data_IF_060524556144
#
_entry.id   IF_060524556144
#
_cell.length_a   1.000
_cell.length_b   1.000
_cell.length_c   1.000
_cell.angle_alpha   90.00
_cell.angle_beta   90.00
_cell.angle_gamma   90.00
#
_symmetry.space_group_name_H-M   'P 1'
#
loop_
_entity.id
_entity.type
_entity.pdbx_description
1 polymer ?
#
# COMPACT_ATOMS: atom_id res chain seq x y z
N UNK A 1 18.46 -26.82 29.01
CA UNK A 1 19.33 -26.74 28.09
C UNK A 1 18.76 -25.61 26.98
N UNK A 2 18.48 -23.86 27.61
CA UNK A 2 17.78 -23.30 26.48
C UNK A 2 19.36 -21.52 27.00
N UNK A 3 20.43 -21.77 26.50
CA UNK A 3 21.35 -20.92 26.54
C UNK A 3 21.79 -20.26 24.95
N UNK A 4 20.45 -20.77 24.17
CA UNK A 4 20.66 -20.20 22.76
C UNK A 4 20.08 -18.79 22.34
N UNK A 5 19.32 -18.39 23.23
CA UNK A 5 18.03 -17.98 22.96
C UNK A 5 18.04 -16.73 22.48
N UNK A 6 19.56 -15.71 23.64
CA UNK A 6 19.41 -14.25 23.10
C UNK A 6 20.39 -13.52 22.05
N UNK A 7 21.21 -14.31 21.65
CA UNK A 7 22.08 -14.31 20.58
C UNK A 7 21.67 -14.81 18.57
N UNK A 8 20.44 -15.44 18.65
CA UNK A 8 20.08 -16.33 17.93
C UNK A 8 18.82 -15.19 17.47
N UNK A 9 18.09 -14.41 18.51
CA UNK A 9 17.28 -13.39 18.14
C UNK A 9 17.72 -12.50 17.99
N UNK A 10 18.80 -11.82 18.68
CA UNK A 10 19.28 -10.76 17.74
C UNK A 10 19.98 -10.41 16.39
N UNK A 11 20.37 -11.86 16.39
CA UNK A 11 20.97 -11.67 14.37
C UNK A 11 19.87 -12.10 13.30
N UNK A 12 18.37 -12.51 13.99
CA UNK A 12 17.38 -12.67 13.12
C UNK A 12 16.48 -11.43 13.36
N UNK A 13 16.56 -10.44 14.18
CA UNK A 13 16.06 -9.38 14.73
C UNK A 13 16.79 -8.21 13.75
N UNK A 14 18.26 -8.43 13.29
CA UNK A 14 18.86 -7.65 12.98
C UNK A 14 18.85 -7.86 11.11
N UNK A 15 18.93 -9.18 10.80
CA UNK A 15 18.60 -9.44 9.26
C UNK A 15 16.86 -8.61 8.94
N UNK A 16 15.77 -9.37 10.26
CA UNK A 16 14.89 -8.61 9.89
C UNK A 16 15.28 -7.29 9.27
N UNK A 17 15.60 -6.51 10.29
CA UNK A 17 15.51 -4.70 9.85
C UNK A 17 16.50 -4.80 8.56
N UNK A 18 17.25 -5.40 8.32
CA UNK A 18 18.17 -5.61 6.57
C UNK A 18 17.37 -5.63 5.84
N UNK A 19 16.43 -6.70 5.91
CA UNK A 19 15.39 -6.82 5.00
C UNK A 19 14.51 -5.69 4.99
N UNK A 20 13.38 -5.51 6.02
CA UNK A 20 13.03 -4.29 5.90
C UNK A 20 13.20 -2.69 5.47
N UNK A 21 14.80 -2.68 5.38
CA UNK A 21 15.13 -1.25 4.59
C UNK A 21 15.09 -1.37 3.38
N UNK A 22 15.73 -2.83 2.92
CA UNK A 22 15.81 -3.26 1.15
C UNK A 22 14.26 -2.90 0.42
N UNK A 23 13.46 -3.53 1.58
CA UNK A 23 12.22 -3.13 0.93
C UNK A 23 11.64 -1.92 0.72
N UNK A 24 11.64 -1.27 1.76
CA UNK A 24 11.64 0.28 1.95
C UNK A 24 11.69 1.29 0.77
N UNK A 25 13.32 0.99 0.36
CA UNK A 25 13.96 1.41 -0.90
C UNK A 25 13.55 0.96 -1.86
N UNK A 26 13.10 -0.23 -2.31
CA UNK A 26 12.85 -0.75 -3.18
C UNK A 26 11.25 0.11 -3.38
N UNK A 27 10.46 0.08 -2.11
CA UNK A 27 8.91 0.87 -2.60
C UNK A 27 9.28 2.35 -3.33
N UNK A 28 10.18 3.06 -2.45
CA UNK A 28 10.63 4.50 -2.71
C UNK A 28 11.10 4.29 -4.50
N UNK A 29 11.85 3.45 -4.42
CA UNK A 29 12.62 3.26 -6.01
C UNK A 29 11.20 2.96 -7.38
N UNK A 30 10.36 2.09 -6.53
CA UNK A 30 9.23 1.70 -8.08
C UNK A 30 8.32 2.93 -8.04
N UNK A 31 7.74 3.57 -6.81
CA UNK A 31 7.23 4.42 -6.95
C UNK A 31 7.97 5.82 -7.74
N UNK A 32 9.32 6.24 -7.62
CA UNK A 32 9.56 7.43 -7.95
C UNK A 32 10.27 7.09 -9.59
N UNK A 33 10.21 5.68 -9.78
CA UNK A 33 10.17 5.11 -11.20
C UNK A 33 9.04 5.24 -11.80
N UNK A 34 7.78 4.79 -11.43
CA UNK A 34 6.33 4.77 -12.41
C UNK A 34 5.95 6.68 -11.96
N UNK A 35 6.24 7.41 -10.77
CA UNK A 35 6.47 8.73 -11.60
C UNK A 35 7.00 8.65 -12.55
N UNK A 36 7.82 8.75 -12.86
CA UNK A 36 9.34 9.41 -14.04
C UNK A 36 8.82 8.94 -15.32
N UNK A 37 7.63 7.48 -15.26
CA UNK A 37 7.18 7.32 -17.29
C UNK A 37 5.79 7.97 -17.04
N UNK A 38 5.72 9.01 -16.15
CA UNK A 38 4.22 9.15 -16.48
C UNK A 38 3.10 8.31 -16.28
N UNK A 39 3.11 6.99 -16.42
CA UNK A 39 1.90 5.83 -16.35
C UNK A 39 1.08 5.45 -15.33
N UNK A 40 1.24 6.43 -14.20
CA UNK A 40 0.26 6.35 -12.94
C UNK A 40 0.01 8.22 -12.69
N UNK A 41 -1.01 8.20 -13.11
CA UNK A 41 -1.67 9.58 -13.31
C UNK A 41 -2.51 9.51 -11.48
N UNK A 42 -1.93 9.06 -10.65
CA UNK A 42 -3.00 9.27 -9.30
C UNK A 42 -2.17 9.22 -8.22
N UNK A 43 -1.60 10.78 -7.72
CA UNK A 43 -1.05 11.13 -6.69
C UNK A 43 -1.19 10.90 -5.59
N UNK A 44 -2.06 10.63 -5.27
CA UNK A 44 -2.72 10.07 -4.14
C UNK A 44 -2.36 8.35 -3.77
N UNK A 45 -2.11 7.42 -4.80
CA UNK A 45 -1.98 6.34 -4.45
C UNK A 45 -0.59 6.67 -4.31
N UNK A 46 0.45 6.94 -5.29
CA UNK A 46 1.95 6.79 -5.01
C UNK A 46 2.34 7.51 -4.30
N UNK A 47 1.26 8.97 -3.76
CA UNK A 47 1.97 9.49 -2.40
C UNK A 47 1.62 8.54 -1.22
N UNK A 48 0.92 7.51 -1.35
CA UNK A 48 0.74 6.67 0.24
C UNK A 48 1.75 5.56 -0.29
N UNK A 49 2.22 4.50 -1.11
CA UNK A 49 3.55 3.94 -1.38
C UNK A 49 4.54 4.76 -0.79
N UNK A 50 5.19 5.80 -1.58
CA UNK A 50 5.75 6.53 -0.77
C UNK A 50 6.39 6.90 0.53
N UNK A 51 4.81 7.52 1.16
CA UNK A 51 4.93 7.57 2.58
C UNK A 51 5.03 6.09 3.66
N UNK A 52 4.58 5.48 2.73
CA UNK A 52 4.38 3.65 3.41
C UNK A 52 5.93 3.26 3.26
N UNK A 53 6.81 3.46 2.10
CA UNK A 53 8.23 3.31 2.09
C UNK A 53 9.24 3.87 3.33
N UNK A 54 8.78 5.47 3.26
CA UNK A 54 10.21 6.39 4.16
C UNK A 54 9.21 5.59 5.53
N UNK A 55 8.12 5.66 5.84
CA UNK A 55 7.79 5.29 7.22
C UNK A 55 8.75 4.04 8.00
N UNK A 56 8.28 2.76 6.82
CA UNK A 56 9.49 1.36 7.19
C UNK A 56 10.76 1.87 7.25
N UNK A 57 10.94 2.37 6.39
CA UNK A 57 12.58 3.30 6.56
C UNK A 57 13.17 3.15 7.96
N UNK A 58 12.48 4.76 8.54
CA UNK A 58 12.74 4.61 9.72
C UNK A 58 12.41 4.03 10.92
N UNK A 59 11.24 3.34 10.71
CA UNK A 59 11.57 1.63 11.44
C UNK A 59 12.30 0.62 11.47
N UNK A 60 12.99 0.19 10.51
CA UNK A 60 13.73 -0.43 9.92
C UNK A 60 15.47 0.14 10.58
N UNK A 61 15.55 1.62 10.19
CA UNK A 61 16.58 1.96 10.96
C UNK A 61 16.93 2.12 12.66
N UNK A 62 15.88 2.63 12.99
CA UNK A 62 15.76 2.66 14.19
C UNK A 62 15.92 1.21 15.41
N UNK A 63 15.10 -0.24 14.01
CA UNK A 63 15.07 -1.21 14.77
C UNK A 63 16.53 -1.95 14.60
N UNK A 64 17.39 -1.66 13.49
CA UNK A 64 18.79 -1.62 13.45
C UNK A 64 20.18 -0.93 14.45
N UNK A 65 19.51 0.41 14.43
CA UNK A 65 20.22 0.92 15.71
C UNK A 65 19.92 0.20 16.83
N UNK A 66 18.73 0.12 17.35
CA UNK A 66 18.30 -0.41 18.36
C UNK A 66 19.27 -1.96 18.46
N UNK A 67 19.11 -3.11 17.64
CA UNK A 67 19.56 -4.60 17.86
C UNK A 67 21.52 -3.92 18.41
N UNK A 68 22.29 -3.37 17.36
CA UNK A 68 23.37 -3.05 17.44
C UNK A 68 24.01 -2.38 18.41
N UNK A 69 23.48 -1.07 19.12
CA UNK A 69 23.77 -0.46 20.13
C UNK A 69 23.35 -0.95 21.58
N UNK A 70 22.64 -1.96 21.87
CA UNK A 70 22.63 -2.03 23.00
C UNK A 70 21.80 -1.28 23.85
N UNK A 71 20.62 -0.27 22.95
CA UNK A 71 20.53 0.69 24.01
C UNK A 71 18.57 0.14 24.34
N UNK A 72 18.65 -0.20 25.57
CA UNK A 72 17.35 -0.65 25.70
C UNK A 72 16.32 0.04 25.84
N UNK A 73 16.43 1.57 26.27
CA UNK A 73 15.51 2.56 26.23
C UNK A 73 14.92 2.77 24.41
N UNK A 74 15.73 2.30 23.17
CA UNK A 74 15.42 2.39 22.02
C UNK A 74 14.84 1.42 21.20
N UNK A 75 15.22 0.44 21.79
CA UNK A 75 14.14 -1.08 21.63
C UNK A 75 12.72 -1.26 22.69
N UNK A 76 12.64 -0.40 23.49
CA UNK A 76 11.56 -0.02 24.14
C UNK A 76 10.56 0.42 23.21
N UNK A 77 10.83 1.93 22.93
CA UNK A 77 10.12 3.00 21.34
C UNK A 77 9.90 1.85 20.13
N UNK A 78 11.04 0.86 19.69
CA UNK A 78 10.78 0.01 18.82
C UNK A 78 9.73 -1.01 19.01
N UNK A 79 9.41 -1.60 20.05
CA UNK A 79 8.02 -2.10 20.52
C UNK A 79 7.03 -1.86 20.91
N UNK A 80 6.38 -0.35 21.37
CA UNK A 80 5.32 0.48 21.57
C UNK A 80 5.39 1.11 19.90
N UNK A 81 6.45 1.19 18.62
CA UNK A 81 5.87 1.82 17.17
C UNK A 81 5.32 0.34 16.40
N UNK A 82 6.17 -0.62 17.11
CA UNK A 82 5.30 -2.35 16.37
C UNK A 82 4.25 -2.96 16.99
N UNK A 83 3.69 -2.63 18.00
CA UNK A 83 2.71 -2.61 19.09
C UNK A 83 1.44 -1.78 17.96
N UNK A 84 1.77 -0.37 18.33
CA UNK A 84 0.63 0.39 17.27
C UNK A 84 0.52 -0.22 15.54
N UNK A 85 1.45 -0.20 15.02
CA UNK A 85 1.57 -0.89 14.10
C UNK A 85 0.66 -2.29 13.60
N UNK A 86 0.75 -3.20 14.56
CA UNK A 86 0.20 -4.43 14.94
C UNK A 86 -1.56 -4.20 15.10
N UNK A 87 -1.63 -2.94 16.14
CA UNK A 87 -2.96 -2.63 16.06
C UNK A 87 -3.70 -1.88 14.80
N UNK A 88 -3.14 -1.37 14.18
CA UNK A 88 -3.87 -0.32 12.88
C UNK A 88 -3.91 -2.07 11.95
N UNK A 89 -2.89 -3.12 11.59
CA UNK A 89 -2.94 -4.08 10.75
C UNK A 89 -4.26 -4.83 10.99
N UNK A 90 -4.13 -5.09 12.61
CA UNK A 90 -5.21 -5.79 12.68
C UNK A 90 -6.85 -4.99 12.46
N UNK A 91 -6.88 -3.95 12.73
CA UNK A 91 -7.92 -3.05 12.85
C UNK A 91 -8.16 -3.32 11.09
N UNK A 92 -7.41 -3.15 10.14
CA UNK A 92 -7.50 -3.08 8.87
C UNK A 92 -7.81 -4.53 8.32
N UNK A 93 -7.19 -5.13 8.87
CA UNK A 93 -7.73 -7.07 8.80
C UNK A 93 -9.28 -7.63 8.77
N UNK A 94 -9.63 -6.71 9.81
CA UNK A 94 -11.24 -6.65 10.74
C UNK A 94 -12.01 -6.28 10.02
N UNK A 95 -11.81 -4.80 9.74
CA UNK A 95 -12.54 -4.18 8.87
C UNK A 95 -12.52 -4.20 7.09
N UNK A 96 -11.59 -5.15 6.63
CA UNK A 96 -11.86 -6.09 5.46
C UNK A 96 -12.95 -6.95 5.63
N UNK A 97 -12.31 -7.91 6.76
CA UNK A 97 -13.36 -8.68 6.61
C UNK A 97 -14.99 -8.77 7.20
N UNK A 98 -14.79 -7.29 7.41
CA UNK A 98 -16.45 -7.17 8.41
C UNK A 98 -17.19 -6.58 7.29
N UNK A 99 -16.58 -6.25 5.95
CA UNK A 99 -17.34 -5.30 4.96
C UNK A 99 -18.11 -6.10 3.82
N UNK A 100 -19.29 -5.28 4.05
CA UNK A 100 -20.86 -6.23 3.30
C UNK A 100 -20.38 -5.62 2.18
N UNK A 101 -21.16 -6.41 0.64
CA UNK A 101 -21.46 -6.20 -0.98
C UNK A 101 -22.18 -4.69 -0.85
N UNK A 102 -22.85 -4.49 0.01
CA UNK A 102 -23.67 -3.03 -0.46
C UNK A 102 -22.99 -1.92 0.31
N UNK A 103 -22.24 -1.94 1.50
CA UNK A 103 -21.19 -1.48 2.31
C UNK A 103 -19.95 -1.20 1.60
N UNK A 104 -19.34 -2.10 0.82
CA UNK A 104 -18.62 -1.80 -0.57
C UNK A 104 -19.22 -1.49 -1.72
N UNK A 105 -20.24 -1.72 -2.06
CA UNK A 105 -21.13 -0.39 -3.22
C UNK A 105 -20.74 0.65 -3.09
N UNK A 106 -21.63 0.87 -1.67
CA UNK A 106 -21.53 2.66 -1.44
C UNK A 106 -20.30 3.64 -1.24
N UNK A 107 -19.07 2.93 -0.97
CA UNK A 107 -17.91 3.12 -1.20
C UNK A 107 -17.24 3.77 -2.46
N UNK A 108 -17.03 1.85 -3.25
CA UNK A 108 -16.46 2.60 -4.12
C UNK A 108 -17.57 3.64 -5.34
N UNK A 109 -18.73 3.79 -5.24
CA UNK A 109 -19.82 4.91 -5.90
C UNK A 109 -19.11 6.33 -5.09
N UNK A 110 -19.02 6.62 -3.75
CA UNK A 110 -18.69 7.74 -3.18
C UNK A 110 -17.26 7.87 -3.74
N UNK A 111 -15.83 7.04 -4.17
CA UNK A 111 -14.92 6.72 -4.39
C UNK A 111 -14.95 7.83 -5.71
N UNK A 112 -15.69 7.22 -6.58
CA UNK A 112 -15.89 7.57 -8.26
C UNK A 112 -15.87 8.72 -8.25
N UNK A 113 -16.97 9.19 -8.16
CA UNK A 113 -17.25 10.98 -7.76
C UNK A 113 -16.11 11.99 -7.59
N UNK A 114 -15.67 11.38 -6.74
CA UNK A 114 -14.32 11.82 -6.22
C UNK A 114 -13.21 11.96 -7.39
N UNK A 115 -13.16 11.25 -7.80
CA UNK A 115 -11.84 10.31 -8.73
C UNK A 115 -12.28 11.19 -9.99
N UNK A 116 -10.42 11.85 -10.80
CA UNK A 116 -10.43 12.08 -11.69
C UNK A 116 -10.70 11.57 -13.25
N UNK A 117 -11.16 12.03 -13.84
CA UNK A 117 -11.30 11.21 -15.35
C UNK A 117 -9.92 10.67 -15.85
N UNK A 118 -8.96 10.47 -15.61
CA UNK A 118 -7.45 10.36 -15.76
C UNK A 118 -7.15 9.03 -14.90
N UNK A 119 -7.66 8.90 -13.90
CA UNK A 119 -8.18 7.87 -12.92
C UNK A 119 -8.91 6.97 -13.60
N UNK A 120 -9.66 7.25 -13.70
CA UNK A 120 -10.97 6.25 -14.14
C UNK A 120 -10.32 5.76 -15.25
N UNK A 121 -10.25 6.42 -16.51
CA UNK A 121 -9.87 5.92 -17.44
C UNK A 121 -8.38 4.88 -17.55
N UNK A 122 -7.37 5.11 -16.65
CA UNK A 122 -6.47 4.17 -16.33
C UNK A 122 -7.00 2.89 -15.46
N UNK A 123 -8.03 3.05 -14.89
CA UNK A 123 -8.71 1.70 -14.04
C UNK A 123 -9.41 1.08 -15.03
N UNK A 124 -10.32 1.67 -15.93
CA UNK A 124 -11.09 1.24 -17.05
C UNK A 124 -10.14 0.35 -18.05
N UNK A 125 -8.87 0.73 -18.26
CA UNK A 125 -7.73 0.08 -19.23
C UNK A 125 -7.27 -0.96 -18.62
N UNK A 126 -6.97 -0.79 -17.17
CA UNK A 126 -6.12 -1.81 -16.58
C UNK A 126 -7.26 -3.19 -16.07
N UNK A 127 -8.67 -2.62 -15.74
CA UNK A 127 -9.56 -4.09 -15.51
C UNK A 127 -9.99 -4.80 -16.94
N UNK A 128 -9.69 -3.91 -17.72
CA UNK A 128 -10.94 -4.29 -19.51
C UNK A 128 -12.36 -4.05 -18.96
N UNK A 129 -12.79 -2.81 -18.43
CA UNK A 129 -14.44 -2.23 -17.94
C UNK A 129 -14.68 -1.19 -18.04
N UNK A 130 -16.01 -0.82 -18.11
CA UNK A 130 -16.01 0.62 -18.98
C UNK A 130 -17.36 0.86 -17.75
N UNK A 131 -17.34 1.82 -17.00
CA UNK A 131 -18.56 2.55 -16.18
C UNK A 131 -18.33 1.85 -14.90
N UNK A 132 -18.87 2.51 -13.54
CA UNK A 132 -18.62 1.91 -12.48
C UNK A 132 -19.48 0.35 -12.26
N UNK A 133 -20.89 -0.22 -12.68
CA UNK A 133 -21.68 -0.67 -12.54
C UNK A 133 -22.31 -1.31 -13.22
N UNK A 134 -21.96 -1.10 -14.80
CA UNK A 134 -22.31 -1.59 -16.19
C UNK A 134 -24.11 -0.89 -16.20
N UNK A 135 -24.08 0.48 -15.07
CA UNK A 135 -25.20 1.37 -15.44
C UNK A 135 -25.19 2.18 -16.99
N UNK A 136 -25.26 1.63 -17.73
CA UNK A 136 -25.48 2.05 -19.42
C UNK A 136 -26.37 3.39 -19.46
N UNK A 137 -27.13 3.22 -18.89
CA UNK A 137 -28.30 4.62 -18.69
C UNK A 137 -27.95 5.87 -17.90
N UNK A 138 -27.10 6.44 -17.33
CA UNK A 138 -26.62 7.31 -16.59
C UNK A 138 -25.22 8.31 -17.09
N UNK A 139 -24.35 7.40 -18.02
CA UNK A 139 -22.62 7.64 -18.06
C UNK A 139 -22.53 7.44 -19.78
N UNK A 140 -23.58 7.76 -20.33
CA UNK A 140 -23.63 8.12 -22.23
C UNK A 140 -22.35 8.29 -22.23
N UNK A 141 -21.35 9.74 -21.63
CA UNK A 141 -20.14 10.13 -21.89
C UNK A 141 -19.08 9.80 -21.61
N UNK A 142 -18.83 8.10 -20.50
CA UNK A 142 -17.56 7.33 -20.68
C UNK A 142 -17.88 6.46 -21.34
N UNK A 143 -18.71 5.75 -21.85
CA UNK A 143 -18.97 4.95 -22.94
C UNK A 143 -18.30 5.15 -24.17
N UNK A 144 -18.51 6.49 -23.80
CA UNK A 144 -18.11 7.05 -25.95
C UNK A 144 -16.62 7.06 -26.31
N UNK A 145 -15.79 7.07 -24.94
CA UNK A 145 -14.60 7.22 -24.79
C UNK A 145 -13.88 5.97 -24.41
N UNK A 146 -14.54 4.86 -23.37
CA UNK A 146 -13.77 4.04 -23.35
C UNK A 146 -13.21 3.03 -24.22
N UNK A 147 -11.56 3.30 -24.07
CA UNK A 147 -10.98 2.42 -25.12
C UNK A 147 -10.81 1.20 -24.90
N UNK A 148 -11.02 1.07 -23.65
CA UNK A 148 -10.59 -0.45 -22.87
C UNK A 148 -11.56 -1.83 -24.09
N UNK A 149 -12.74 -1.34 -24.39
CA UNK A 149 -13.22 -2.31 -24.98
C UNK A 149 -13.14 -2.53 -26.54
N UNK A 150 -12.40 -1.80 -26.97
CA UNK A 150 -11.64 -1.79 -28.53
C UNK A 150 -10.69 -3.36 -28.67
N UNK A 151 -9.69 -3.74 -27.05
CA UNK A 151 -9.00 -4.40 -27.97
C UNK A 151 -9.23 -6.31 -27.93
N UNK A 152 -10.90 -5.98 -28.03
CA UNK A 152 -11.61 -7.62 -27.70
C UNK A 152 -12.46 -7.40 -29.07
N UNK A 153 -11.94 -7.00 -30.13
CA UNK A 153 -12.59 -6.90 -32.00
C UNK A 153 -11.29 -7.19 -32.80
N UNK A 154 -10.12 -7.91 -32.30
CA UNK A 154 -9.53 -7.61 -33.60
C UNK A 154 -8.81 -9.72 -33.50
#
# INVERSE_FOLDING_TARGET
>A
MVCGGFACSKNALCALNVVYMLVGLLLIGVAAWGKGLGLVSSIHIIGGVIAVGVFLLLIAVAGLVGAVNHHQVLLFFYMIILGLVFIFQFGISCSCLAINRSKQTDVINASWWVMSNKTRDELERSFDCCGLFNLTTLYQQDYAFCTACWDRAA
#
